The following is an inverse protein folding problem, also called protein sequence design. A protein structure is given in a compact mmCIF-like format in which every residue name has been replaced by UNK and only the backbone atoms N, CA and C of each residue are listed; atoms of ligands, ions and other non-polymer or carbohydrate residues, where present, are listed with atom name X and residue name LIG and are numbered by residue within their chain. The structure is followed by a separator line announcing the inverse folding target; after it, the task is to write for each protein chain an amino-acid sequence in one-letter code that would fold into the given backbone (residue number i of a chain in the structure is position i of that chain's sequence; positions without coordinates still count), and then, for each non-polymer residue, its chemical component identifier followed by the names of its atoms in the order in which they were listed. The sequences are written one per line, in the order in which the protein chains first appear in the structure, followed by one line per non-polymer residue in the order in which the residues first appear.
data_IF_804292469389
#
_entry.id   IF_804292469389
#
_cell.length_a   1.000
_cell.length_b   1.000
_cell.length_c   1.000
_cell.angle_alpha   90.00
_cell.angle_beta   90.00
_cell.angle_gamma   90.00
#
_symmetry.space_group_name_H-M   'P 1'
#
loop_
_entity.id
_entity.type
_entity.pdbx_description
1 polymer ?
#
# COMPACT_ATOMS: atom_id res chain seq x y z
N UNK A 1 6.10 21.27 -10.74
CA UNK A 1 7.32 21.42 -9.78
C UNK A 1 7.08 20.86 -8.19
N UNK A 2 5.87 20.91 -7.56
CA UNK A 2 6.38 19.69 -6.02
C UNK A 2 6.68 18.59 -6.44
N UNK A 3 6.93 17.48 -7.46
CA UNK A 3 7.48 16.37 -7.58
C UNK A 3 8.70 16.29 -7.60
N UNK A 4 9.27 16.96 -8.01
CA UNK A 4 10.66 17.26 -8.57
C UNK A 4 11.19 17.65 -7.05
N UNK A 5 10.63 19.08 -6.76
CA UNK A 5 11.30 19.20 -5.41
C UNK A 5 11.13 18.26 -3.89
N UNK A 6 10.14 17.70 -3.85
CA UNK A 6 10.25 16.49 -3.22
C UNK A 6 11.39 15.74 -3.56
N UNK A 7 11.25 15.11 -4.75
CA UNK A 7 12.56 14.09 -4.98
C UNK A 7 14.07 14.53 -4.81
N UNK A 8 13.86 16.16 -5.23
CA UNK A 8 15.32 16.14 -4.82
C UNK A 8 15.91 16.86 -3.33
N UNK A 9 14.76 16.98 -2.47
CA UNK A 9 14.70 17.06 -1.19
C UNK A 9 15.07 15.98 -0.35
N UNK A 10 14.38 15.08 -0.97
CA UNK A 10 14.33 13.25 -0.09
C UNK A 10 15.43 12.57 -0.58
N UNK A 11 16.33 13.21 -2.04
CA UNK A 11 17.47 12.02 -2.27
C UNK A 11 18.55 13.13 -1.22
N UNK A 12 18.72 14.26 -1.34
CA UNK A 12 19.73 14.98 -0.31
C UNK A 12 19.60 14.51 1.15
N UNK A 13 18.33 14.67 1.60
CA UNK A 13 18.36 13.46 3.09
C UNK A 13 18.88 12.54 3.04
N UNK A 14 18.35 11.15 2.16
CA UNK A 14 19.20 9.94 2.04
C UNK A 14 20.63 10.10 2.28
N UNK A 15 21.07 11.01 1.29
CA UNK A 15 22.47 11.22 1.23
C UNK A 15 23.14 11.68 2.09
N UNK A 16 22.69 12.47 3.21
CA UNK A 16 23.02 12.71 4.21
C UNK A 16 22.99 11.92 5.38
N UNK A 17 21.54 11.36 5.42
CA UNK A 17 21.23 10.18 6.66
C UNK A 17 20.13 9.38 6.01
N UNK A 18 21.00 8.55 5.38
CA UNK A 18 20.54 7.28 5.04
C UNK A 18 19.03 6.16 5.75
N UNK A 19 17.82 6.33 4.70
CA UNK A 19 17.13 6.49 5.49
C UNK A 19 16.01 5.56 5.07
N UNK A 20 16.43 4.69 4.08
CA UNK A 20 15.45 3.69 3.11
C UNK A 20 15.00 1.81 3.45
N UNK A 21 16.17 2.01 4.93
CA UNK A 21 15.95 1.09 5.53
C UNK A 21 15.38 0.72 6.57
N UNK A 22 15.35 2.05 6.49
CA UNK A 22 13.77 2.18 8.05
C UNK A 22 12.40 2.76 7.11
N UNK A 23 12.45 2.80 6.26
CA UNK A 23 11.14 3.38 5.40
C UNK A 23 10.02 1.87 5.45
N UNK A 24 9.12 2.04 6.22
CA UNK A 24 7.61 0.96 6.14
C UNK A 24 6.52 1.96 5.34
N UNK A 25 6.49 1.01 4.17
CA UNK A 25 5.14 1.60 3.20
C UNK A 25 4.04 0.74 3.23
N UNK A 26 3.25 0.93 2.95
CA UNK A 26 1.71 0.54 3.01
C UNK A 26 1.03 0.78 2.14
N UNK A 27 0.13 0.32 1.05
CA UNK A 27 -0.65 0.29 0.49
C UNK A 27 -2.20 -0.61 0.23
N UNK A 28 -3.16 -0.04 -0.13
CA UNK A 28 -4.72 -0.98 -0.44
C UNK A 28 -4.82 -1.36 -1.87
N UNK A 29 -5.12 -2.71 -2.15
CA UNK A 29 -5.93 -2.94 -3.27
C UNK A 29 -6.74 -3.94 -3.63
N UNK A 30 -7.65 -3.76 -4.52
CA UNK A 30 -8.95 -4.15 -4.98
C UNK A 30 -8.19 -5.69 -5.34
N UNK A 31 -8.45 -6.75 -5.15
CA UNK A 31 -8.16 -8.04 -5.53
C UNK A 31 -9.89 -8.61 -6.13
N UNK A 32 -9.91 -8.89 -7.37
CA UNK A 32 -11.04 -9.42 -8.08
C UNK A 32 -11.01 -10.93 -7.94
N UNK A 33 -12.00 -11.53 -8.07
CA UNK A 33 -11.69 -13.24 -8.27
C UNK A 33 -12.25 -13.68 -9.36
N UNK A 34 -12.58 -12.75 -10.54
CA UNK A 34 -12.32 -13.07 -11.64
C UNK A 34 -11.71 -12.44 -12.41
N UNK A 35 -9.94 -12.12 -12.51
CA UNK A 35 -9.91 -11.82 -13.54
C UNK A 35 -9.49 -11.99 -14.95
N UNK A 36 -10.53 -11.26 -15.42
CA UNK A 36 -10.49 -11.64 -17.13
C UNK A 36 -9.43 -11.19 -17.98
N UNK A 37 -8.37 -11.97 -17.98
CA UNK A 37 -6.84 -12.31 -18.93
C UNK A 37 -7.20 -11.21 -19.97
N UNK A 38 -7.36 -10.12 -20.40
CA UNK A 38 -7.16 -9.70 -21.92
C UNK A 38 -5.73 -10.17 -23.08
N UNK A 39 -5.82 -11.74 -23.35
CA UNK A 39 -5.20 -12.06 -23.49
C UNK A 39 -5.14 -11.10 -25.40
N UNK A 40 -3.75 -10.68 -25.26
CA UNK A 40 -3.24 -9.95 -26.58
C UNK A 40 -3.39 -10.90 -27.88
N UNK A 41 -3.68 -10.60 -28.76
CA UNK A 41 -3.23 -11.43 -29.94
C UNK A 41 -2.98 -10.33 -31.04
N UNK A 42 -1.81 -11.14 -31.99
CA UNK A 42 -1.42 -10.61 -32.79
C UNK A 42 -2.30 -10.72 -34.02
N UNK A 43 -2.72 -9.96 -35.06
CA UNK A 43 -3.57 -10.31 -35.84
C UNK A 43 -2.78 -9.32 -37.26
N UNK A 44 -3.38 -9.91 -38.51
CA UNK A 44 -3.20 -9.52 -39.29
C UNK A 44 -3.90 -8.20 -39.64
N UNK A 45 -3.28 -7.15 -40.92
CA UNK A 45 -4.11 -6.07 -40.97
C UNK A 45 -5.13 -6.02 -41.99
N UNK A 46 -6.69 -6.38 -41.44
CA UNK A 46 -7.71 -5.94 -41.68
C UNK A 46 -8.69 -7.10 -41.18
N UNK A 47 -7.86 -8.27 -40.24
CA UNK A 47 -8.37 -8.78 -39.73
C UNK A 47 -9.52 -8.92 -38.21
N UNK A 48 -10.45 -9.10 -37.76
CA UNK A 48 -11.12 -9.00 -36.93
C UNK A 48 -10.78 -9.23 -35.58
N UNK A 49 -10.68 -8.31 -34.45
CA UNK A 49 -9.92 -8.46 -33.02
C UNK A 49 -10.70 -9.71 -32.73
N UNK A 50 -9.87 -10.48 -32.12
CA UNK A 50 -10.56 -11.28 -30.74
C UNK A 50 -11.24 -10.86 -30.16
N UNK A 51 -12.52 -10.41 -29.91
CA UNK A 51 -13.09 -10.30 -28.68
C UNK A 51 -13.57 -10.84 -27.40
N UNK A 52 -12.61 -10.49 -26.24
CA UNK A 52 -12.65 -10.88 -25.01
C UNK A 52 -14.39 -10.55 -24.24
N UNK A 53 -14.89 -11.12 -23.67
CA UNK A 53 -16.57 -10.61 -23.06
C UNK A 53 -15.81 -9.34 -21.88
N UNK A 54 -16.18 -8.63 -22.04
CA UNK A 54 -16.50 -7.87 -20.33
C UNK A 54 -16.37 -8.75 -19.22
N UNK A 55 -15.98 -8.70 -18.38
CA UNK A 55 -16.22 -9.50 -16.97
C UNK A 55 -17.55 -8.80 -16.76
N UNK A 56 -18.38 -9.33 -16.24
CA UNK A 56 -20.02 -8.62 -15.88
C UNK A 56 -19.75 -8.00 -14.52
N UNK A 57 -19.60 -7.01 -14.17
CA UNK A 57 -19.51 -6.18 -12.59
C UNK A 57 -20.38 -6.81 -11.42
N UNK A 58 -20.31 -7.99 -11.48
CA UNK A 58 -21.07 -8.69 -10.51
C UNK A 58 -19.75 -8.71 -9.56
N UNK A 59 -18.44 -8.65 -9.19
CA UNK A 59 -17.50 -9.33 -8.79
C UNK A 59 -17.12 -9.22 -7.49
N UNK A 60 -17.71 -10.25 -6.82
CA UNK A 60 -16.71 -10.83 -5.41
C UNK A 60 -15.40 -10.08 -5.55
N UNK A 61 -14.96 -8.91 -4.68
CA UNK A 61 -13.99 -8.37 -4.46
C UNK A 61 -13.66 -8.18 -3.07
N UNK A 62 -12.37 -8.56 -2.83
CA UNK A 62 -11.49 -8.08 -1.52
C UNK A 62 -10.37 -7.16 -1.21
N UNK A 63 -10.25 -6.14 -0.50
CA UNK A 63 -9.31 -5.21 -0.43
C UNK A 63 -8.32 -5.95 0.49
N UNK A 64 -7.10 -6.31 -0.32
CA UNK A 64 -6.07 -6.41 0.14
C UNK A 64 -5.32 -5.28 1.09
N UNK A 65 -4.75 -4.80 2.35
CA UNK A 65 -3.93 -4.02 3.31
C UNK A 65 -2.90 -4.44 3.18
N UNK A 66 -1.86 -3.94 2.73
CA UNK A 66 -0.48 -4.54 2.50
C UNK A 66 0.33 -3.35 3.14
N UNK A 67 1.33 -3.83 4.37
CA UNK A 67 2.31 -3.05 4.51
C UNK A 67 4.10 -4.04 4.70
N UNK A 68 4.71 -3.66 4.24
CA UNK A 68 6.33 -3.90 4.13
C UNK A 68 7.66 -2.91 3.81
N UNK A 69 8.51 -3.53 4.16
CA UNK A 69 10.15 -2.77 4.20
C UNK A 69 10.41 -3.46 3.15
N UNK A 70 11.79 -2.91 3.33
CA UNK A 70 12.80 -3.41 2.07
C UNK A 70 13.49 -5.07 2.59
N UNK A 71 13.17 -5.73 3.58
CA UNK A 71 13.27 -6.97 3.87
C UNK A 71 11.71 -7.88 3.36
N UNK A 72 10.89 -7.39 3.45
CA UNK A 72 9.71 -7.64 2.92
C UNK A 72 8.75 -7.84 3.87
N UNK A 73 7.57 -8.57 3.80
CA UNK A 73 5.93 -7.91 4.23
C UNK A 73 6.11 -7.91 5.67
N UNK A 74 5.67 -7.33 6.21
CA UNK A 74 5.62 -7.30 7.93
C UNK A 74 3.80 -7.18 8.23
N UNK A 75 3.25 -6.18 7.91
CA UNK A 75 1.91 -6.98 8.23
C UNK A 75 0.96 -6.95 6.56
N UNK A 76 -0.14 -8.00 6.63
CA UNK A 76 -1.42 -7.87 5.51
C UNK A 76 -2.71 -8.21 6.51
N UNK A 77 -3.53 -7.78 5.68
CA UNK A 77 -5.22 -8.08 6.50
C UNK A 77 -5.92 -8.31 4.89
N UNK A 78 -6.64 -8.86 4.19
CA UNK A 78 -7.61 -9.39 3.75
C UNK A 78 -9.09 -9.07 4.31
N UNK A 79 -9.50 -8.01 3.71
CA UNK A 79 -10.98 -7.85 4.21
C UNK A 79 -12.13 -8.25 3.68
N UNK A 80 -13.23 -8.76 4.25
CA UNK A 80 -14.16 -9.56 3.39
C UNK A 80 -14.70 -8.91 2.60
N UNK A 81 -15.65 -9.93 1.85
CA UNK A 81 -15.72 -9.33 0.37
C UNK A 81 -17.05 -7.97 0.58
N UNK A 82 -16.74 -7.01 -0.68
CA UNK A 82 -17.07 -5.75 -0.92
C UNK A 82 -17.02 -5.22 0.26
N UNK A 83 -16.13 -5.30 1.29
CA UNK A 83 -15.85 -4.11 2.19
C UNK A 83 -14.57 -3.59 2.16
N UNK A 84 -14.97 -1.75 2.45
CA UNK A 84 -13.90 -0.88 2.13
C UNK A 84 -13.35 -0.64 3.33
N UNK A 85 -11.96 -0.08 3.41
CA UNK A 85 -11.40 0.48 4.51
C UNK A 85 -12.21 1.73 5.06
N UNK A 86 -12.16 1.55 6.26
CA UNK A 86 -12.93 2.72 7.00
C UNK A 86 -11.82 3.14 8.36
N UNK A 87 -11.89 4.57 8.35
CA UNK A 87 -11.31 5.29 9.40
C UNK A 87 -10.71 4.49 11.04
N UNK A 88 -11.92 3.68 11.54
CA UNK A 88 -11.75 2.98 12.76
C UNK A 88 -10.70 1.91 12.02
N UNK A 89 -10.67 0.91 11.26
CA UNK A 89 -10.69 0.20 10.85
C UNK A 89 -9.29 0.36 10.39
N UNK A 90 -8.63 0.99 9.67
CA UNK A 90 -7.48 2.04 9.61
C UNK A 90 -6.73 1.75 10.90
N UNK A 91 -6.89 2.50 12.04
CA UNK A 91 -6.39 2.62 13.02
C UNK A 91 -6.17 1.44 13.93
N UNK A 92 -6.72 0.18 13.71
CA UNK A 92 -6.87 -0.98 14.42
C UNK A 92 -6.22 -1.89 13.56
N UNK A 93 -5.51 -1.33 12.50
CA UNK A 93 -4.41 -1.68 11.50
C UNK A 93 -3.45 -1.63 11.46
N UNK A 94 -3.07 -0.06 12.20
CA UNK A 94 -2.09 0.40 12.86
C UNK A 94 -1.45 -0.16 13.53
N UNK A 95 -2.19 -0.43 14.98
CA UNK A 95 -2.12 -0.83 15.81
C UNK A 95 -1.09 -2.49 15.51
N UNK A 96 -2.27 -3.23 14.86
CA UNK A 96 -1.99 -4.55 14.55
C UNK A 96 -0.12 -4.13 14.00
N UNK A 97 0.10 -3.63 12.97
CA UNK A 97 0.91 -2.67 12.21
C UNK A 97 1.75 -2.70 13.67
N UNK A 98 1.98 -2.11 14.29
CA UNK A 98 2.80 -1.68 15.45
C UNK A 98 3.75 -3.19 16.09
N UNK A 99 2.25 -3.85 16.09
CA UNK A 99 2.78 -4.98 17.00
C UNK A 99 3.65 -5.96 16.23
N UNK A 100 3.19 -5.84 14.98
CA UNK A 100 4.21 -6.96 14.00
C UNK A 100 5.41 -6.20 13.45
N UNK A 101 5.46 -4.69 13.75
CA UNK A 101 6.85 -4.12 13.63
C UNK A 101 7.84 -4.77 15.06
N UNK A 102 7.49 -4.41 16.06
CA UNK A 102 8.22 -4.71 17.36
C UNK A 102 8.33 -6.53 17.37
N UNK A 103 7.67 -6.79 16.87
CA UNK A 103 7.65 -8.31 16.74
C UNK A 103 9.10 -9.01 15.17
N UNK A 104 8.78 -8.34 13.88
CA UNK A 104 9.28 -8.70 13.15
C UNK A 104 10.47 -8.04 12.68
N UNK A 105 10.17 -6.88 13.42
CA UNK A 105 11.58 -5.51 13.01
C UNK A 105 12.00 -5.08 14.17
N UNK A 106 12.78 -5.81 15.25
CA UNK A 106 12.97 -5.00 16.45
C UNK A 106 14.34 -4.08 16.36
N UNK A 107 14.98 -4.01 15.25
CA UNK A 107 15.63 -3.39 15.01
C UNK A 107 15.07 -1.81 14.57
N UNK A 108 13.74 -1.73 14.07
CA UNK A 108 13.12 -0.40 13.95
C UNK A 108 12.63 0.03 15.40
N UNK A 109 12.30 -0.87 15.56
CA UNK A 109 11.32 -0.21 17.33
C UNK A 109 12.26 0.25 18.18
N UNK A 110 13.24 -0.76 18.31
CA UNK A 110 14.35 0.10 19.79
C UNK A 110 15.26 1.08 19.34
N UNK A 111 15.46 1.32 18.27
CA UNK A 111 16.78 2.26 17.85
C UNK A 111 17.27 3.43 16.89
N UNK A 112 16.10 3.29 15.75
CA UNK A 112 16.14 3.93 14.54
C UNK A 112 14.69 5.02 14.06
N UNK A 113 14.03 4.51 14.71
CA UNK A 113 12.32 4.82 14.64
C UNK A 113 12.01 4.40 13.16
N UNK A 114 10.80 4.82 12.94
CA UNK A 114 10.29 4.30 11.72
C UNK A 114 9.40 5.60 10.99
N UNK A 115 9.95 5.13 9.44
CA UNK A 115 9.85 6.27 8.21
C UNK A 115 8.61 5.79 7.70
N UNK A 116 7.52 6.59 8.06
CA UNK A 116 6.18 5.94 7.26
C UNK A 116 6.21 6.60 5.77
N UNK A 117 5.70 5.82 4.58
CA UNK A 117 5.63 6.10 3.13
C UNK A 117 4.31 5.66 2.96
N UNK A 118 3.42 6.75 2.87
CA UNK A 118 2.03 6.68 2.37
C UNK A 118 1.18 7.17 1.32
N UNK A 119 0.16 6.54 0.36
CA UNK A 119 -0.12 7.83 -0.41
C UNK A 119 -1.43 8.78 0.68
N UNK A 120 -1.36 9.54 0.26
CA UNK A 120 -2.54 10.95 0.50
C UNK A 120 -3.92 10.84 0.74
N UNK A 121 -4.15 9.26 0.30
CA UNK A 121 -5.50 8.82 0.25
C UNK A 121 -6.53 10.08 1.55
N UNK A 122 -7.89 9.86 1.46
CA UNK A 122 -8.50 10.95 2.67
C UNK A 122 -8.97 10.18 3.80
N UNK A 123 -8.85 8.93 3.71
CA UNK A 123 -8.39 7.74 5.32
C UNK A 123 -7.16 8.73 5.73
N UNK A 124 -6.04 8.05 4.89
CA UNK A 124 -4.72 8.30 5.65
C UNK A 124 -4.19 10.01 6.09
N UNK A 125 -4.90 10.93 5.54
CA UNK A 125 -5.10 12.10 5.51
C UNK A 125 -5.75 12.47 6.69
N UNK A 126 -7.17 11.84 7.54
CA UNK A 126 -7.79 11.98 8.44
C UNK A 126 -7.45 12.53 9.92
N UNK A 127 -8.00 13.12 10.72
CA UNK A 127 -7.29 13.54 11.70
C UNK A 127 -6.86 12.52 12.61
N UNK A 128 -7.26 11.59 12.76
CA UNK A 128 -7.43 10.09 13.98
C UNK A 128 -6.84 9.77 13.00
N UNK A 129 -6.18 9.24 11.58
CA UNK A 129 -5.21 8.64 11.21
C UNK A 129 -3.73 9.09 11.25
N UNK A 130 -3.95 10.51 11.22
CA UNK A 130 -2.85 11.26 11.80
C UNK A 130 -2.30 11.06 13.14
N UNK A 131 -2.89 11.23 14.05
CA UNK A 131 -2.60 10.93 15.40
C UNK A 131 -2.07 10.09 15.70
N UNK A 132 -3.03 8.83 15.21
CA UNK A 132 -2.34 7.38 15.28
C UNK A 132 -0.80 6.93 14.48
N UNK A 133 -0.82 7.68 13.10
CA UNK A 133 0.86 7.48 12.77
C UNK A 133 2.02 8.81 14.00
N UNK A 134 1.65 9.18 14.17
CA UNK A 134 2.47 10.11 15.57
C UNK A 134 2.81 9.32 16.60
N UNK A 135 1.77 8.46 17.14
CA UNK A 135 2.00 7.55 18.10
C UNK A 135 2.68 6.12 17.70
N UNK A 136 2.94 6.19 16.69
CA UNK A 136 3.77 5.19 16.21
C UNK A 136 5.16 5.35 15.97
N UNK A 137 5.24 6.88 15.85
CA UNK A 137 6.70 7.43 15.97
C UNK A 137 7.52 7.22 14.83
#
# INVERSE_FOLDING_TARGET
MKRVSVCDSLLRRNENEPFLKRMVTGDEKWIVYNNVERKRSWSHPGEPRQTTSKAKIQLRKIMLCCWWDWKGIIYYELLPHNQTITSERYCTQLDSLKAAIDQKRPELANRKGVVSHQNNARLHVSLVARQKLLELG
#
